data_IF_473227746259
#
_entry.id   IF_473227746259
#
_cell.length_a   1.000
_cell.length_b   1.000
_cell.length_c   1.000
_cell.angle_alpha   90.00
_cell.angle_beta   90.00
_cell.angle_gamma   90.00
#
_symmetry.space_group_name_H-M   'P 1'
#
loop_
_entity.id
_entity.type
_entity.pdbx_description
1 polymer ?
#
# COMPACT_ATOMS: atom_id res chain seq x y z
N UNK A 1 -15.21 -2.27 -7.23
CA UNK A 1 -14.01 -2.18 -6.66
C UNK A 1 -13.82 -1.22 -5.68
N UNK A 2 -13.40 -1.91 -4.50
CA UNK A 2 -12.84 -1.08 -3.36
C UNK A 2 -11.94 -1.73 -2.83
N UNK A 3 -10.90 -1.06 -2.18
CA UNK A 3 -9.03 -1.22 -1.73
C UNK A 3 -9.54 -2.16 -0.52
N UNK A 4 -9.95 -3.45 0.14
CA UNK A 4 -10.35 -4.46 0.88
C UNK A 4 -8.73 -4.50 1.77
N UNK A 5 -7.62 -4.57 1.49
CA UNK A 5 -6.29 -5.18 1.94
C UNK A 5 -5.34 -4.70 2.03
N UNK A 6 -4.72 -3.83 2.29
CA UNK A 6 -3.43 -3.13 2.29
C UNK A 6 -2.07 -3.71 3.14
N UNK A 7 -0.87 -4.59 2.46
CA UNK A 7 0.17 -5.57 2.95
C UNK A 7 1.40 -4.35 2.73
N UNK A 8 2.42 -4.51 3.79
CA UNK A 8 3.80 -4.32 3.68
C UNK A 8 4.59 -5.48 3.47
N UNK A 9 5.46 -4.79 2.87
CA UNK A 9 6.85 -6.40 2.77
C UNK A 9 8.10 -5.47 2.62
N UNK A 10 9.17 -5.93 3.58
CA UNK A 10 10.52 -5.32 3.70
C UNK A 10 11.31 -6.88 3.24
N UNK A 11 11.99 -6.47 2.44
CA UNK A 11 12.80 -7.41 1.94
C UNK A 11 14.45 -6.83 1.43
N UNK A 12 15.19 -7.02 2.70
CA UNK A 12 16.85 -6.51 3.01
C UNK A 12 16.38 -4.81 3.03
N UNK A 13 16.78 -3.70 1.98
CA UNK A 13 16.74 -2.75 2.07
C UNK A 13 15.36 -2.04 0.80
N UNK A 14 14.57 -2.79 0.33
CA UNK A 14 13.77 -3.08 -0.32
C UNK A 14 12.62 -2.85 0.36
N UNK A 15 11.47 -1.47 -0.16
CA UNK A 15 9.97 -1.75 0.71
C UNK A 15 9.05 -1.93 -0.62
N UNK A 16 8.11 -2.81 -0.35
CA UNK A 16 6.89 -3.03 -1.37
C UNK A 16 6.05 -3.46 -0.45
N UNK A 17 4.65 -2.45 -1.06
CA UNK A 17 3.24 -2.80 -0.70
C UNK A 17 2.43 -3.48 -1.72
N UNK A 18 1.27 -4.03 -1.22
CA UNK A 18 0.31 -4.75 -1.95
C UNK A 18 -0.72 -4.10 -1.55
N UNK A 19 -1.76 -3.83 -2.53
CA UNK A 19 -3.04 -3.70 -1.86
C UNK A 19 -4.08 -4.91 -3.06
N UNK A 20 -4.73 -4.66 -2.30
CA UNK A 20 -5.90 -6.34 -2.67
C UNK A 20 -7.33 -5.24 -2.70
N UNK A 21 -8.33 -5.86 -3.79
CA UNK A 21 -9.69 -5.33 -3.98
C UNK A 21 -10.62 -6.73 -3.64
N UNK A 22 -11.55 -6.26 -3.87
CA UNK A 22 -13.37 -6.76 -3.49
C UNK A 22 -13.09 -7.89 -4.65
N UNK A 23 -12.72 -8.01 -5.85
CA UNK A 23 -12.64 -8.26 -7.06
C UNK A 23 -10.91 -9.17 -7.66
N UNK A 24 -10.57 -9.78 -6.37
CA UNK A 24 -9.40 -9.72 -6.27
C UNK A 24 -8.05 -9.23 -7.17
N UNK A 25 -8.37 -8.79 -7.36
CA UNK A 25 -7.45 -7.34 -8.46
C UNK A 25 -6.58 -7.08 -7.34
N UNK A 26 -4.97 -7.09 -7.93
CA UNK A 26 -3.89 -6.80 -7.03
C UNK A 26 -2.87 -5.45 -7.87
N UNK A 27 -2.99 -4.39 -6.84
CA UNK A 27 -2.11 -3.15 -7.01
C UNK A 27 -0.41 -3.83 -6.42
N UNK A 28 0.49 -3.48 -7.08
CA UNK A 28 1.81 -3.85 -6.54
C UNK A 28 2.74 -2.34 -6.60
N UNK A 29 3.37 -2.03 -5.72
CA UNK A 29 4.25 -0.77 -5.66
C UNK A 29 5.63 -0.87 -4.70
N UNK A 30 6.77 0.01 -4.69
CA UNK A 30 7.97 -0.15 -4.31
C UNK A 30 7.73 1.29 -3.32
N UNK A 31 8.02 1.67 -2.02
CA UNK A 31 8.72 3.04 -1.96
C UNK A 31 10.52 2.80 -1.93
N UNK A 32 10.96 4.14 -2.24
CA UNK A 32 12.07 3.80 -2.32
C UNK A 32 13.31 4.85 -1.13
N UNK A 33 12.56 4.57 0.17
CA UNK A 33 13.42 5.34 1.57
C UNK A 33 14.22 3.71 1.80
N UNK A 34 15.31 3.45 0.89
CA UNK A 34 16.16 2.19 1.16
C UNK A 34 16.85 2.64 2.60
N UNK A 35 17.23 3.47 3.07
CA UNK A 35 17.92 3.52 4.72
C UNK A 35 16.69 2.99 5.71
N UNK A 36 15.26 3.11 5.50
CA UNK A 36 14.54 3.07 6.44
C UNK A 36 13.92 1.85 6.04
N UNK A 37 13.72 1.30 5.75
CA UNK A 37 12.47 0.44 4.52
C UNK A 37 11.21 0.19 5.80
N UNK A 38 11.66 0.09 7.03
CA UNK A 38 10.65 -0.36 8.00
C UNK A 38 9.86 1.09 8.08
N UNK A 39 10.37 1.91 8.25
CA UNK A 39 9.81 3.44 8.83
C UNK A 39 8.77 3.79 7.40
N UNK A 40 9.40 2.97 6.06
CA UNK A 40 7.95 3.48 5.02
C UNK A 40 7.04 2.53 5.67
N UNK A 41 6.93 1.80 5.80
CA UNK A 41 6.30 0.61 5.63
C UNK A 41 5.12 0.99 7.18
N UNK A 42 5.64 1.43 8.24
CA UNK A 42 5.05 2.18 9.40
C UNK A 42 4.39 3.38 8.70
N UNK A 43 4.84 4.50 7.93
CA UNK A 43 4.08 5.40 7.61
C UNK A 43 2.62 4.49 6.48
N UNK A 44 2.83 3.81 5.15
CA UNK A 44 2.37 3.28 4.57
C UNK A 44 0.91 3.07 5.98
N UNK A 45 1.21 2.32 6.45
CA UNK A 45 0.61 1.44 7.33
C UNK A 45 -0.77 2.55 8.15
N UNK A 46 0.18 3.82 8.34
CA UNK A 46 -0.66 4.87 8.91
C UNK A 46 -1.79 5.68 8.25
N UNK A 47 -1.98 5.02 6.78
CA UNK A 47 -2.59 5.56 5.91
C UNK A 47 -4.04 4.61 5.38
N UNK A 48 -3.70 3.96 6.08
CA UNK A 48 -4.44 2.36 5.71
C UNK A 48 -6.08 2.22 5.50
N UNK A 49 -5.89 2.83 6.90
CA UNK A 49 -7.62 3.69 7.29
C UNK A 49 -8.07 4.22 6.73
N UNK A 50 -7.80 5.42 6.41
CA UNK A 50 -8.05 6.50 4.99
C UNK A 50 -8.47 5.65 3.83
N UNK A 51 -8.12 4.68 3.28
CA UNK A 51 -7.59 4.24 1.77
C UNK A 51 -8.65 3.02 1.95
N UNK A 52 -8.72 2.28 2.93
CA UNK A 52 -9.50 1.00 2.84
C UNK A 52 -11.08 1.15 2.33
N UNK A 53 -11.90 0.42 1.44
CA UNK A 53 -13.15 0.83 1.20
C UNK A 53 -12.95 2.01 -0.35
N UNK A 54 -12.32 2.28 -0.54
CA UNK A 54 -11.99 3.36 -1.50
C UNK A 54 -12.27 3.17 -2.70
N UNK A 55 -12.34 3.32 -4.07
CA UNK A 55 -12.24 3.07 -5.51
C UNK A 55 -10.76 3.22 -5.89
N UNK A 56 -10.03 2.40 -6.08
CA UNK A 56 -8.79 2.24 -6.06
C UNK A 56 -8.31 3.35 -7.54
N UNK A 57 -8.94 3.23 -8.29
CA UNK A 57 -9.25 4.37 -9.95
C UNK A 57 -8.97 5.83 -9.60
N UNK A 58 -9.58 5.97 -8.11
CA UNK A 58 -9.61 7.60 -8.18
C UNK A 58 -8.11 8.06 -7.46
N UNK A 59 -7.12 8.03 -8.23
CA UNK A 59 -5.65 7.81 -7.69
C UNK A 59 -5.90 9.38 -7.20
N UNK A 60 -5.40 10.47 -7.81
CA UNK A 60 -5.71 12.01 -7.38
C UNK A 60 -6.38 12.28 -6.46
N UNK A 61 -7.56 12.34 -5.51
CA UNK A 61 -8.76 12.38 -5.16
C UNK A 61 -8.82 11.66 -4.02
N UNK A 62 -7.36 11.43 -3.15
CA UNK A 62 -7.60 10.37 -1.84
C UNK A 62 -7.22 11.25 -1.29
#
# INVERSE_FOLDING_TARGET
>A
MRIEQIETFVADRFFFLRLTTDDDAQGVGEGTFWSFPRAAGSVVNSYSDMLLGHDPMRIECI
#
